data_IF_852119084329
#
_entry.id   IF_852119084329
#
_cell.length_a   1.000
_cell.length_b   1.000
_cell.length_c   1.000
_cell.angle_alpha   90.00
_cell.angle_beta   90.00
_cell.angle_gamma   90.00
#
_symmetry.space_group_name_H-M   'P 1'
#
loop_
_entity.id
_entity.type
_entity.pdbx_description
1 polymer ?
#
# COMPACT_ATOMS: atom_id res chain seq x y z
N UNK A 1 -6.97 11.14 -23.72
CA UNK A 1 -6.51 10.83 -21.96
C UNK A 1 -7.37 9.37 -21.35
N UNK A 2 -8.81 9.48 -21.71
CA UNK A 2 -9.08 8.20 -21.06
C UNK A 2 -7.99 6.53 -20.89
N UNK A 3 -8.07 5.77 -20.08
CA UNK A 3 -6.85 4.74 -20.22
C UNK A 3 -7.66 3.89 -21.03
N UNK A 4 -9.06 3.22 -21.27
CA UNK A 4 -9.23 2.43 -21.77
C UNK A 4 -8.78 2.68 -23.54
N UNK A 5 -8.49 3.99 -23.99
CA UNK A 5 -8.09 4.12 -25.54
C UNK A 5 -7.54 3.39 -26.10
N UNK A 6 -6.45 2.92 -25.37
CA UNK A 6 -5.97 1.94 -26.70
C UNK A 6 -6.67 0.26 -26.68
N UNK A 7 -7.35 0.09 -25.84
CA UNK A 7 -8.10 -1.40 -25.76
C UNK A 7 -9.43 -1.18 -26.31
N UNK A 8 -10.23 -0.01 -26.70
CA UNK A 8 -11.40 0.25 -26.82
C UNK A 8 -11.85 0.79 -28.25
N UNK A 9 -12.38 -0.19 -29.24
CA UNK A 9 -13.60 -1.08 -29.04
C UNK A 9 -13.20 -2.42 -28.72
N UNK A 10 -11.93 -2.79 -29.20
CA UNK A 10 -11.08 -3.88 -29.19
C UNK A 10 -10.97 -4.29 -30.54
N UNK A 11 -10.10 -5.42 -30.16
CA UNK A 11 -9.95 -6.46 -31.88
C UNK A 11 -10.39 -7.50 -32.23
N UNK A 12 -10.34 -8.25 -33.03
CA UNK A 12 -11.29 -9.48 -32.91
C UNK A 12 -12.30 -10.50 -31.86
N UNK A 13 -13.11 -9.77 -31.84
CA UNK A 13 -14.16 -9.94 -30.45
C UNK A 13 -13.79 -10.10 -29.62
N UNK A 14 -12.36 -9.31 -29.16
CA UNK A 14 -11.89 -9.99 -27.79
C UNK A 14 -11.86 -8.16 -27.60
N UNK A 15 -11.81 -7.49 -25.85
CA UNK A 15 -11.61 -6.51 -25.67
C UNK A 15 -10.73 -6.72 -24.21
N UNK A 16 -9.52 -6.41 -24.40
CA UNK A 16 -8.78 -6.17 -23.04
C UNK A 16 -8.52 -4.94 -22.10
N UNK A 17 -9.30 -5.33 -20.84
CA UNK A 17 -8.84 -4.44 -20.01
C UNK A 17 -7.92 -4.02 -19.08
N UNK A 18 -7.02 -3.35 -19.93
CA UNK A 18 -5.54 -3.30 -19.83
C UNK A 18 -5.51 -1.77 -18.61
N UNK A 19 -6.24 -1.14 -18.59
CA UNK A 19 -6.36 -0.42 -17.65
C UNK A 19 -6.77 -1.15 -16.05
N UNK A 20 -6.63 -2.03 -15.85
CA UNK A 20 -6.92 -2.99 -14.78
C UNK A 20 -7.70 -1.94 -13.78
N UNK A 21 -7.82 -1.49 -12.35
CA UNK A 21 -8.36 -1.01 -11.65
C UNK A 21 -8.24 0.51 -11.90
N UNK A 22 -7.58 1.59 -12.87
CA UNK A 22 -7.11 2.61 -13.16
C UNK A 22 -8.70 2.81 -14.01
N UNK A 23 -9.78 2.78 -13.37
CA UNK A 23 -11.24 3.41 -14.53
C UNK A 23 -11.50 4.91 -13.70
N UNK A 24 -11.42 5.71 -15.29
CA UNK A 24 -11.74 6.92 -14.49
C UNK A 24 -10.81 7.62 -13.71
N UNK A 25 -11.71 8.28 -12.70
CA UNK A 25 -10.77 9.59 -11.77
C UNK A 25 -9.28 8.45 -10.68
N UNK A 26 -9.64 6.81 -10.71
CA UNK A 26 -8.82 6.28 -9.93
C UNK A 26 -7.19 6.49 -11.23
N UNK A 27 -7.28 6.75 -12.63
CA UNK A 27 -6.52 6.72 -13.10
C UNK A 27 -6.20 7.80 -13.17
N UNK A 28 -6.94 9.01 -13.17
CA UNK A 28 -6.57 10.55 -13.44
C UNK A 28 -5.68 10.97 -12.10
N UNK A 29 -6.03 10.49 -11.25
CA UNK A 29 -5.55 11.15 -9.54
C UNK A 29 -4.64 10.57 -9.82
N UNK A 30 -4.28 9.06 -10.10
CA UNK A 30 -3.06 8.23 -10.28
C UNK A 30 -1.83 8.51 -11.06
N UNK A 31 -2.29 9.57 -12.39
CA UNK A 31 -1.23 10.41 -13.31
C UNK A 31 -1.37 11.41 -12.84
N UNK A 32 -1.52 12.14 -12.12
CA UNK A 32 -1.86 13.69 -11.53
C UNK A 32 -2.76 14.08 -13.16
N UNK A 33 -3.40 13.69 -14.02
CA UNK A 33 -3.91 14.55 -14.93
C UNK A 33 -4.85 15.51 -14.81
N UNK A 34 -4.50 16.98 -15.06
CA UNK A 34 -5.35 17.80 -14.73
C UNK A 34 -6.87 17.29 -16.05
N UNK A 35 -8.00 17.13 -15.33
CA UNK A 35 -9.34 16.76 -16.04
C UNK A 35 -10.01 18.31 -15.85
N UNK A 36 -10.87 18.78 -17.22
CA UNK A 36 -11.78 19.36 -17.59
C UNK A 36 -12.85 19.66 -15.91
N UNK A 37 -13.60 18.51 -15.45
CA UNK A 37 -14.31 18.39 -14.55
C UNK A 37 -14.22 17.14 -13.98
N UNK A 38 -14.17 17.05 -12.40
CA UNK A 38 -13.31 16.17 -12.19
C UNK A 38 -14.71 15.06 -11.31
N UNK A 39 -14.22 13.59 -11.14
CA UNK A 39 -15.22 13.18 -10.73
C UNK A 39 -15.84 13.23 -9.79
N UNK A 40 -17.31 13.27 -9.17
CA UNK A 40 -17.96 14.04 -8.36
C UNK A 40 -18.28 15.46 -7.91
N UNK A 41 -17.58 16.03 -8.89
CA UNK A 41 -17.63 18.20 -9.10
C UNK A 41 -18.74 18.32 -9.72
N UNK A 42 -19.72 19.69 -8.63
CA UNK A 42 -20.69 20.33 -9.26
C UNK A 42 -21.03 21.57 -8.43
N UNK A 43 -21.17 22.50 -9.14
CA UNK A 43 -21.60 23.61 -8.63
C UNK A 43 -23.13 23.90 -8.29
N UNK A 44 -23.20 25.18 -7.07
CA UNK A 44 -24.31 25.57 -6.21
C UNK A 44 -24.23 26.77 -6.75
N UNK A 45 -25.93 27.21 -6.41
CA UNK A 45 -26.31 28.69 -6.06
C UNK A 45 -25.85 29.19 -4.95
N UNK A 46 -25.66 28.68 -4.05
CA UNK A 46 -24.81 28.82 -2.39
C UNK A 46 -23.76 28.04 -2.47
N UNK A 47 -23.16 28.58 -1.51
CA UNK A 47 -21.38 28.03 -0.92
C UNK A 47 -21.84 27.12 0.14
N UNK A 48 -20.63 26.42 0.52
CA UNK A 48 -20.95 25.40 2.15
C UNK A 48 -19.63 25.43 2.70
N UNK A 49 -19.40 25.14 3.60
CA UNK A 49 -18.58 24.83 4.66
C UNK A 49 -18.36 23.59 5.48
N UNK A 50 -16.99 22.71 5.37
CA UNK A 50 -16.78 21.85 6.45
C UNK A 50 -15.81 22.07 7.36
N UNK A 51 -16.16 21.65 8.36
CA UNK A 51 -15.44 21.52 9.34
C UNK A 51 -16.11 20.87 10.36
N UNK A 52 -15.01 20.58 11.61
CA UNK A 52 -15.31 19.51 12.69
C UNK A 52 -15.36 17.87 12.26
N UNK A 53 -14.21 17.52 11.25
CA UNK A 53 -14.26 16.04 11.33
C UNK A 53 -13.82 15.16 12.62
N UNK A 54 -15.10 14.10 12.84
CA UNK A 54 -14.15 13.31 13.83
C UNK A 54 -14.78 11.89 13.33
N UNK A 55 -14.36 10.87 13.50
CA UNK A 55 -13.67 9.75 13.20
C UNK A 55 -14.65 8.76 14.97
N UNK A 56 -15.23 7.77 14.75
CA UNK A 56 -15.52 7.03 15.72
C UNK A 56 -14.39 6.06 16.31
N UNK A 57 -13.07 6.18 15.79
CA UNK A 57 -11.71 5.81 16.61
C UNK A 57 -10.67 6.12 15.61
N UNK A 58 -9.93 6.42 16.53
CA UNK A 58 -8.55 6.73 15.63
C UNK A 58 -7.85 5.17 15.74
N UNK A 59 -8.53 3.83 15.81
CA UNK A 59 -7.77 2.87 15.77
C UNK A 59 -8.67 2.14 16.31
N UNK A 60 -9.29 1.04 14.96
CA UNK A 60 -10.33 0.04 14.98
C UNK A 60 -9.81 -1.28 14.43
N UNK A 61 -11.01 -2.03 14.48
CA UNK A 61 -10.36 -3.47 13.61
C UNK A 61 -11.60 -3.61 12.21
N UNK A 62 -11.03 -4.50 11.42
CA UNK A 62 -11.63 -4.12 9.93
C UNK A 62 -13.46 -4.93 10.50
N UNK A 63 -14.10 -6.08 11.70
CA UNK A 63 -14.42 -5.91 11.99
C UNK A 63 -15.63 -5.13 12.49
N UNK A 64 -14.94 -3.91 13.30
CA UNK A 64 -15.84 -2.82 13.79
C UNK A 64 -16.47 -2.13 12.64
N UNK A 65 -15.75 -1.58 11.77
CA UNK A 65 -16.23 -0.58 10.85
C UNK A 65 -15.12 0.87 11.47
N UNK A 66 -16.06 2.14 10.83
CA UNK A 66 -15.29 3.42 10.93
C UNK A 66 -16.78 3.90 10.78
N UNK A 67 -17.32 5.06 11.94
CA UNK A 67 -18.37 6.12 11.51
C UNK A 67 -17.26 7.46 11.35
N UNK A 68 -17.77 7.91 9.76
CA UNK A 68 -16.53 9.09 9.72
C UNK A 68 -18.17 10.48 10.19
N UNK A 69 -18.03 11.51 10.94
CA UNK A 69 -18.66 12.42 11.02
C UNK A 69 -18.05 13.88 10.73
N UNK A 70 -18.82 15.03 9.91
CA UNK A 70 -18.52 16.19 9.69
C UNK A 70 -19.81 17.29 9.64
N UNK A 71 -18.90 18.44 10.34
CA UNK A 71 -19.77 19.25 10.44
C UNK A 71 -20.04 19.93 8.76
N UNK A 72 -21.55 20.33 7.90
CA UNK A 72 -21.49 20.98 6.72
C UNK A 72 -22.73 22.21 7.21
N UNK A 73 -22.07 23.33 6.79
CA UNK A 73 -22.73 25.06 7.03
C UNK A 73 -22.98 25.22 5.54
N UNK A 74 -24.20 25.59 5.42
CA UNK A 74 -24.55 26.53 4.04
C UNK A 74 -24.19 28.26 4.61
N UNK A 75 -22.97 29.19 4.04
CA UNK A 75 -22.43 29.71 4.50
C UNK A 75 -22.95 31.03 3.05
N UNK A 76 -23.37 30.67 1.91
CA UNK A 76 -24.41 31.64 1.20
C UNK A 76 -25.73 31.82 1.71
N UNK A 77 -26.20 32.77 0.77
CA UNK A 77 -27.84 33.26 1.39
C UNK A 77 -29.04 32.80 0.55
N UNK A 78 -28.08 31.67 -0.08
CA UNK A 78 -29.87 30.67 -0.63
C UNK A 78 -29.44 29.51 -0.04
N UNK A 79 -31.39 28.81 0.13
CA UNK A 79 -30.99 27.29 0.47
C UNK A 79 -30.89 26.48 -0.58
N UNK A 80 -29.59 25.65 -0.30
CA UNK A 80 -29.09 24.21 -1.49
C UNK A 80 -29.12 23.32 -0.48
N UNK A 81 -29.07 22.02 -1.53
CA UNK A 81 -27.89 20.65 -1.23
C UNK A 81 -26.68 20.69 -1.13
N UNK A 82 -25.45 19.92 -0.59
CA UNK A 82 -24.13 19.58 -0.58
C UNK A 82 -24.30 18.37 -0.51
N UNK A 83 -23.44 17.47 -1.44
CA UNK A 83 -22.80 16.40 -1.28
C UNK A 83 -21.77 16.10 -1.08
N UNK A 84 -21.34 15.58 0.57
CA UNK A 84 -20.29 14.89 1.01
C UNK A 84 -19.83 14.01 0.77
N UNK A 85 -18.61 13.62 0.07
CA UNK A 85 -18.22 12.82 0.13
C UNK A 85 -16.68 12.22 0.65
N UNK A 86 -17.13 10.83 0.62
CA UNK A 86 -15.48 10.09 1.50
C UNK A 86 -14.96 9.24 0.80
N UNK A 87 -13.60 9.72 0.75
CA UNK A 87 -13.15 8.94 -0.08
C UNK A 87 -11.64 8.25 1.00
N UNK A 88 -11.44 7.38 0.69
CA UNK A 88 -10.21 6.22 2.17
C UNK A 88 -9.07 5.99 1.02
N UNK A 89 -7.79 6.43 1.48
CA UNK A 89 -6.43 5.78 1.28
C UNK A 89 -5.72 5.41 1.98
N UNK A 90 -5.31 4.16 1.25
CA UNK A 90 -4.44 3.20 2.42
C UNK A 90 -2.89 3.75 2.19
N UNK A 91 -2.11 4.04 2.89
CA UNK A 91 -0.79 4.73 3.04
C UNK A 91 -0.02 3.88 2.53
N UNK A 92 -0.35 2.37 2.97
CA UNK A 92 0.98 1.39 2.56
C UNK A 92 0.55 -0.05 2.26
N UNK A 93 -0.44 0.27 0.93
CA UNK A 93 -1.16 -0.92 0.36
C UNK A 93 0.55 -1.92 -0.41
N UNK A 94 0.14 -3.28 -0.20
CA UNK A 94 1.16 -4.45 -0.93
C UNK A 94 0.87 -4.15 -2.40
N UNK A 95 -0.70 -4.23 -2.52
CA UNK A 95 -1.20 -4.04 -4.07
C UNK A 95 -1.24 -3.07 -4.49
N UNK A 96 -1.21 -3.07 -6.06
CA UNK A 96 -0.92 -1.32 -6.44
C UNK A 96 -2.75 -1.14 -6.42
N UNK A 97 -2.92 -0.30 -5.26
CA UNK A 97 -3.91 0.14 -5.43
C UNK A 97 -4.18 1.87 -6.24
N UNK A 98 -5.74 2.46 -6.41
CA UNK A 98 -5.95 3.97 -6.62
C UNK A 98 -5.46 5.14 -5.14
N UNK A 99 -5.06 5.86 -5.83
CA UNK A 99 -4.59 7.01 -4.61
C UNK A 99 -5.67 7.05 -3.81
N UNK A 100 -6.76 7.20 -4.00
CA UNK A 100 -7.90 7.40 -3.29
C UNK A 100 -9.19 6.75 -3.76
N UNK A 101 -10.17 6.17 -3.11
CA UNK A 101 -11.26 5.80 -3.42
C UNK A 101 -12.75 6.27 -2.99
N UNK A 102 -13.90 6.90 -3.21
CA UNK A 102 -15.23 7.04 -2.91
C UNK A 102 -15.47 5.79 -2.61
N UNK A 103 -16.00 6.04 -1.00
CA UNK A 103 -16.53 4.42 -0.36
C UNK A 103 -18.00 4.91 0.26
N UNK A 104 -18.10 6.00 0.58
CA UNK A 104 -19.73 6.71 0.62
C UNK A 104 -19.49 7.95 0.47
N UNK A 105 -21.40 8.58 0.14
CA UNK A 105 -21.75 9.93 0.06
C UNK A 105 -22.98 9.96 0.65
N UNK A 106 -23.75 11.60 1.16
CA UNK A 106 -24.74 11.46 1.73
C UNK A 106 -24.85 13.16 1.46
N UNK A 107 -26.28 13.38 0.94
CA UNK A 107 -27.08 14.47 0.55
C UNK A 107 -27.95 15.29 1.43
N UNK A 108 -27.32 16.67 1.65
CA UNK A 108 -28.08 16.97 3.10
C UNK A 108 -28.27 18.75 1.84
N UNK A 109 -29.37 18.56 2.53
CA UNK A 109 -30.42 20.18 2.71
C UNK A 109 -30.11 21.47 3.41
N UNK A 110 -29.61 22.05 3.54
CA UNK A 110 -29.04 23.21 4.20
C UNK A 110 -30.28 24.66 3.83
N UNK A 111 -30.45 25.35 4.72
CA UNK A 111 -31.27 26.90 4.66
C UNK A 111 -29.53 27.58 5.12
N UNK A 112 -29.74 28.53 4.87
CA UNK A 112 -28.88 30.10 4.70
C UNK A 112 -28.04 29.88 6.28
N UNK A 113 -26.75 29.50 7.10
CA UNK A 113 -26.24 29.74 7.79
C UNK A 113 -26.93 28.51 8.94
N UNK A 114 -27.83 27.44 8.26
CA UNK A 114 -27.77 26.00 9.03
C UNK A 114 -26.71 25.40 8.66
N UNK A 115 -26.46 24.70 10.01
CA UNK A 115 -25.31 23.26 10.79
C UNK A 115 -26.12 21.95 10.13
N UNK A 116 -25.75 21.27 9.43
CA UNK A 116 -26.12 20.08 10.26
C UNK A 116 -24.63 18.79 9.60
N UNK A 117 -24.91 18.06 11.03
CA UNK A 117 -23.63 16.69 11.23
C UNK A 117 -24.24 16.14 10.18
N UNK A 118 -23.21 15.76 9.46
CA UNK A 118 -23.42 14.54 8.39
C UNK A 118 -22.78 13.17 8.82
N UNK A 119 -23.24 12.27 8.93
CA UNK A 119 -22.80 10.69 9.51
C UNK A 119 -22.87 10.01 8.11
N UNK A 120 -21.55 8.80 8.12
CA UNK A 120 -21.01 8.25 6.93
C UNK A 120 -20.73 6.84 7.84
N UNK A 121 -21.02 5.99 7.46
CA UNK A 121 -20.60 4.23 8.18
C UNK A 121 -19.50 3.90 6.99
N UNK A 122 -18.24 3.48 7.11
CA UNK A 122 -17.33 2.41 6.30
C UNK A 122 -17.54 1.63 6.66
N UNK A 123 -18.09 0.32 6.60
CA UNK A 123 -17.97 -1.18 6.67
C UNK A 123 -16.29 -1.61 6.23
N UNK A 124 -16.10 -2.95 6.17
CA UNK A 124 -14.85 -3.80 5.75
C UNK A 124 -14.55 -3.63 4.95
N UNK A 125 -15.66 -3.46 3.76
CA UNK A 125 -15.59 -3.01 2.20
C UNK A 125 -14.39 -1.94 1.47
N UNK A 126 -15.28 -0.66 2.98
CA UNK A 126 -14.25 0.25 2.54
C UNK A 126 -12.90 0.31 2.66
N UNK A 127 -12.24 -0.55 3.67
CA UNK A 127 -10.70 -0.43 3.82
C UNK A 127 -10.41 -1.53 2.42
N UNK A 128 -11.37 -3.05 2.56
CA UNK A 128 -10.60 -4.03 2.07
C UNK A 128 -10.00 -3.64 0.02
N UNK A 129 -9.37 -4.67 -0.35
CA UNK A 129 -8.96 -5.20 -1.53
C UNK A 129 -9.13 -6.55 -2.14
N UNK A 130 -9.30 -6.79 -3.09
CA UNK A 130 -9.51 -8.35 -3.76
C UNK A 130 -7.93 -9.12 -3.64
N UNK A 131 -7.77 -10.03 -3.05
CA UNK A 131 -6.21 -10.38 -3.12
C UNK A 131 -6.22 -11.68 -3.78
N UNK A 132 -6.03 -11.68 -5.24
CA UNK A 132 -5.57 -13.04 -5.80
C UNK A 132 -4.83 -13.60 -5.59
N UNK A 133 -3.71 -14.10 -5.18
CA UNK A 133 -3.39 -14.85 -3.99
C UNK A 133 -4.02 -15.81 -3.24
N UNK A 134 -5.31 -14.77 -2.86
CA UNK A 134 -5.88 -15.57 -1.44
C UNK A 134 -7.65 -15.97 -1.94
N UNK A 135 -7.44 -15.40 -3.14
CA UNK A 135 -9.21 -15.56 -4.16
C UNK A 135 -10.06 -14.56 -3.17
N UNK A 136 -9.45 -13.39 -2.08
CA UNK A 136 -10.79 -13.34 -1.38
C UNK A 136 -10.06 -11.93 -1.17
N UNK A 137 -11.83 -10.79 -0.57
CA UNK A 137 -11.27 -9.32 -0.24
C UNK A 137 -10.30 -9.59 1.50
N UNK A 138 -9.61 -8.62 1.49
CA UNK A 138 -8.90 -8.81 2.49
C UNK A 138 -8.76 -7.01 3.14
N UNK A 139 -8.65 -6.77 4.28
CA UNK A 139 -8.65 -5.07 4.57
C UNK A 139 -7.18 -5.47 5.39
N UNK A 140 -5.99 -4.70 5.03
CA UNK A 140 -4.63 -5.21 5.71
C UNK A 140 -4.36 -4.30 6.75
N UNK A 141 -3.65 -4.39 8.10
CA UNK A 141 -3.24 -3.59 8.88
C UNK A 141 -2.57 -2.48 8.06
N UNK A 142 -3.28 -1.31 9.30
CA UNK A 142 -1.96 -0.27 8.32
C UNK A 142 -3.06 1.47 8.70
N UNK A 143 -2.38 2.45 8.12
CA UNK A 143 -2.83 3.73 8.26
C UNK A 143 -3.60 4.01 7.17
N UNK A 144 -5.03 4.54 7.27
CA UNK A 144 -5.73 4.60 6.22
C UNK A 144 -6.03 6.26 6.45
N UNK A 145 -6.18 6.97 5.10
CA UNK A 145 -6.45 8.86 5.52
C UNK A 145 -7.99 8.00 4.92
N UNK A 146 -9.02 8.94 5.62
CA UNK A 146 -10.24 9.44 5.61
C UNK A 146 -10.11 10.72 5.22
N UNK A 147 -10.47 10.99 3.69
CA UNK A 147 -10.70 12.05 3.05
C UNK A 147 -12.01 12.10 2.69
N UNK A 148 -12.71 13.68 3.43
CA UNK A 148 -13.96 14.39 2.85
C UNK A 148 -14.08 15.65 2.24
N UNK A 149 -14.39 15.68 1.18
CA UNK A 149 -14.59 16.50 0.05
C UNK A 149 -16.18 17.05 -0.60
N UNK A 150 -16.09 17.84 -1.31
CA UNK A 150 -17.09 18.23 -2.86
C UNK A 150 -16.94 17.43 -3.86
N UNK A 151 -15.77 17.24 -4.06
CA UNK A 151 -15.33 16.69 -5.42
C UNK A 151 -14.42 15.90 -5.07
N UNK A 152 -13.82 14.72 -6.17
CA UNK A 152 -12.16 14.19 -5.59
C UNK A 152 -11.14 14.80 -5.86
N UNK A 153 -11.34 15.92 -6.16
CA UNK A 153 -10.04 17.47 -6.28
C UNK A 153 -10.57 18.17 -5.25
N UNK A 154 -11.77 18.16 -4.72
CA UNK A 154 -11.77 19.63 -3.49
C UNK A 154 -12.40 18.64 -2.28
N UNK A 155 -10.85 18.24 -1.43
CA UNK A 155 -10.72 17.68 -0.29
C UNK A 155 -10.58 18.77 0.77
N UNK A 156 -11.62 19.01 1.49
CA UNK A 156 -11.79 19.80 2.26
C UNK A 156 -10.99 19.38 3.82
N UNK A 157 -11.50 18.05 4.25
CA UNK A 157 -11.13 17.81 6.02
C UNK A 157 -10.48 16.69 5.46
N UNK A 158 -9.03 16.13 6.42
CA UNK A 158 -8.48 15.06 6.22
C UNK A 158 -8.59 14.23 7.70
N UNK A 159 -8.71 13.27 8.10
CA UNK A 159 -8.22 12.42 9.37
C UNK A 159 -7.55 10.88 9.33
N UNK A 160 -6.58 10.57 10.01
CA UNK A 160 -5.69 9.10 9.87
C UNK A 160 -6.13 8.21 11.04
N UNK A 161 -6.99 7.01 10.70
CA UNK A 161 -7.50 5.97 11.32
C UNK A 161 -6.34 4.92 11.57
N UNK A 162 -5.99 3.94 12.01
CA UNK A 162 -5.29 2.52 11.57
C UNK A 162 -6.41 1.50 11.79
N UNK A 163 -6.01 1.12 11.23
CA UNK A 163 -6.79 -0.48 11.02
C UNK A 163 -6.15 -1.51 11.65
N UNK A 164 -6.73 -2.33 12.20
CA UNK A 164 -6.16 -3.69 13.19
C UNK A 164 -6.89 -4.82 12.25
N UNK A 165 -6.41 -5.79 11.26
CA UNK A 165 -6.76 -6.83 10.65
C UNK A 165 -7.30 -7.70 11.26
N UNK A 166 -8.10 -8.72 11.13
CA UNK A 166 -8.92 -9.65 12.34
C UNK A 166 -9.10 -11.13 11.25
N UNK A 167 -8.21 -11.21 10.18
CA UNK A 167 -8.29 -11.70 9.03
C UNK A 167 -6.59 -12.50 9.27
N UNK A 168 -6.64 -14.12 9.83
CA UNK A 168 -5.53 -14.77 9.62
C UNK A 168 -5.06 -15.28 8.12
N UNK A 169 -4.32 -14.71 7.25
CA UNK A 169 -4.05 -15.16 6.25
C UNK A 169 -3.03 -16.03 5.84
N UNK A 170 -3.74 -17.59 5.20
CA UNK A 170 -2.61 -18.10 5.15
C UNK A 170 -1.30 -17.88 4.15
N UNK A 171 -0.07 -18.72 4.32
CA UNK A 171 1.43 -18.49 3.93
C UNK A 171 0.96 -18.23 2.27
N UNK A 172 1.19 -17.51 1.58
CA UNK A 172 1.80 -17.98 -0.07
C UNK A 172 2.58 -18.35 -0.75
N UNK A 173 3.89 -18.87 0.14
CA UNK A 173 5.14 -19.18 -0.45
C UNK A 173 4.86 -20.37 -1.08
N UNK A 174 5.82 -20.92 -1.28
CA UNK A 174 5.92 -21.64 -3.03
C UNK A 174 7.14 -22.04 -3.08
N UNK A 175 7.57 -22.91 -4.13
CA UNK A 175 8.88 -23.13 -4.54
C UNK A 175 9.68 -21.77 -5.32
N UNK A 176 8.61 -20.96 -6.12
CA UNK A 176 9.22 -20.11 -6.70
C UNK A 176 9.65 -18.75 -5.79
N UNK A 177 8.83 -18.90 -4.67
CA UNK A 177 9.17 -17.31 -3.29
C UNK A 177 10.01 -17.08 -3.27
N UNK A 178 10.61 -15.28 -3.42
CA UNK A 178 12.17 -15.39 -3.35
C UNK A 178 12.77 -15.41 -1.64
N UNK A 179 13.94 -14.94 -1.33
CA UNK A 179 14.06 -14.75 0.07
C UNK A 179 13.44 -13.67 0.62
N UNK A 180 13.35 -12.94 -0.46
CA UNK A 180 12.43 -11.23 0.04
C UNK A 180 10.90 -12.16 0.93
N UNK A 181 10.28 -12.92 0.01
CA UNK A 181 8.97 -13.50 0.30
C UNK A 181 9.04 -13.65 1.58
N UNK A 182 9.79 -14.99 1.54
CA UNK A 182 10.02 -15.92 3.12
C UNK A 182 10.23 -14.97 3.90
N UNK A 183 11.08 -14.13 4.16
CA UNK A 183 11.32 -13.17 5.23
C UNK A 183 10.22 -12.17 5.40
N UNK A 184 9.11 -12.01 4.47
CA UNK A 184 8.19 -10.70 5.06
C UNK A 184 6.92 -11.93 5.10
N UNK A 185 7.07 -13.08 5.10
CA UNK A 185 5.64 -13.71 5.62
C UNK A 185 5.91 -14.31 7.14
N UNK A 186 5.26 -13.74 7.89
CA UNK A 186 5.17 -14.50 9.60
C UNK A 186 5.63 -15.52 10.01
N UNK A 187 5.22 -16.29 9.10
CA UNK A 187 5.50 -18.02 9.14
C UNK A 187 6.25 -18.33 8.48
N UNK A 188 6.77 -18.19 7.14
CA UNK A 188 8.04 -18.00 6.49
C UNK A 188 9.01 -17.60 7.16
N UNK A 189 9.36 -16.51 7.93
CA UNK A 189 10.39 -16.08 8.28
C UNK A 189 11.00 -17.10 9.59
N UNK A 190 10.14 -17.51 10.42
CA UNK A 190 9.97 -18.43 11.85
C UNK A 190 10.89 -19.30 11.18
N UNK A 191 10.51 -20.40 10.23
CA UNK A 191 11.19 -21.45 9.68
C UNK A 191 12.04 -21.38 9.39
N UNK A 192 12.30 -20.12 8.37
CA UNK A 192 13.89 -20.17 7.18
C UNK A 192 14.49 -19.54 7.72
N UNK A 193 14.21 -18.79 8.66
CA UNK A 193 15.48 -17.98 10.18
C UNK A 193 16.78 -18.88 10.36
N UNK A 194 16.55 -20.18 10.77
CA UNK A 194 18.25 -20.89 10.69
C UNK A 194 18.76 -20.89 9.60
N UNK A 195 17.84 -20.96 8.03
CA UNK A 195 18.64 -21.25 7.40
C UNK A 195 19.23 -19.95 6.78
N UNK A 196 18.75 -18.97 6.76
CA UNK A 196 18.97 -17.55 6.25
C UNK A 196 20.47 -17.39 7.18
N UNK A 197 20.16 -17.51 8.58
CA UNK A 197 21.34 -17.32 9.30
C UNK A 197 22.65 -18.07 8.92
N UNK A 198 22.55 -19.43 8.65
CA UNK A 198 23.93 -20.04 7.85
C UNK A 198 23.92 -19.51 6.28
N UNK A 199 23.31 -19.06 5.83
CA UNK A 199 23.93 -18.53 4.36
C UNK A 199 24.09 -17.09 4.69
N UNK A 200 24.16 -16.34 5.34
CA UNK A 200 24.58 -14.88 5.69
C UNK A 200 25.59 -14.96 6.37
N UNK A 201 25.88 -16.30 7.00
CA UNK A 201 27.12 -16.57 7.96
C UNK A 201 28.42 -17.14 6.91
N UNK A 202 28.43 -17.50 6.00
CA UNK A 202 28.73 -18.14 4.44
C UNK A 202 29.17 -17.06 3.85
N UNK A 203 28.21 -16.50 3.40
CA UNK A 203 28.45 -15.00 2.72
C UNK A 203 29.66 -14.07 3.48
N UNK A 204 29.60 -13.27 5.18
CA UNK A 204 30.33 -13.11 5.44
C UNK A 204 31.88 -13.31 5.40
N UNK A 205 31.88 -14.74 5.70
CA UNK A 205 33.37 -15.35 5.62
C UNK A 205 33.84 -15.52 4.23
N UNK A 206 33.05 -15.28 3.23
CA UNK A 206 33.58 -15.17 1.55
C UNK A 206 33.80 -14.32 1.02
N UNK A 207 33.18 -13.07 1.86
CA UNK A 207 33.16 -11.66 1.37
C UNK A 207 33.73 -10.55 2.37
N UNK A 208 34.47 -11.16 3.77
CA UNK A 208 35.44 -10.71 5.29
C UNK A 208 36.00 -11.52 5.34
N UNK A 209 36.76 -11.17 4.90
CA UNK A 209 38.41 -10.86 5.63
C UNK A 209 39.22 -9.79 4.93
N UNK A 210 38.74 -8.23 5.43
CA UNK A 210 40.02 -7.19 5.01
C UNK A 210 39.95 -6.71 6.69
N UNK A 211 40.55 -7.90 7.92
CA UNK A 211 41.65 -7.73 8.72
C UNK A 211 42.70 -6.29 7.83
N UNK A 212 42.67 -5.07 7.90
CA UNK A 212 43.07 -4.20 7.50
C UNK A 212 44.48 -3.91 8.87
N UNK A 213 45.84 -4.77 8.89
CA UNK A 213 46.76 -5.07 9.65
C UNK A 213 47.67 -3.73 9.46
N UNK A 214 47.14 -2.42 9.90
CA UNK A 214 48.17 -1.47 9.96
C UNK A 214 48.50 -0.74 11.03
N UNK A 215 49.49 -1.56 11.98
CA UNK A 215 50.49 -0.40 12.74
C UNK A 215 51.51 0.38 11.46
N UNK A 216 50.71 1.93 11.57
CA UNK A 216 51.52 2.46 11.34
C UNK A 216 50.79 3.88 12.04
N UNK A 217 51.61 4.62 12.96
CA UNK A 217 51.62 5.95 13.58
C UNK A 217 51.21 7.32 12.50
N UNK A 218 50.73 8.40 13.67
CA UNK A 218 50.81 9.89 13.25
C UNK A 218 49.94 10.46 12.72
N UNK A 219 48.85 11.41 13.25
CA UNK A 219 48.13 12.67 13.08
C UNK A 219 47.97 12.93 12.11
N UNK A 220 46.76 13.47 11.87
CA UNK A 220 46.09 15.05 11.41
C UNK A 220 44.68 14.49 11.50
N UNK A 221 43.90 15.71 12.05
CA UNK A 221 42.43 16.27 11.97
C UNK A 221 42.44 16.99 10.75
N UNK A 222 41.16 16.62 10.24
CA UNK A 222 40.24 17.47 9.65
C UNK A 222 39.17 16.62 9.05
N UNK A 223 37.67 17.14 9.39
CA UNK A 223 36.16 17.29 8.83
C UNK A 223 35.76 15.76 8.12
N UNK A 224 34.87 15.20 9.05
CA UNK A 224 34.37 13.88 7.60
C UNK A 224 33.62 14.90 7.26
N UNK A 225 33.39 14.92 5.82
CA UNK A 225 32.70 14.62 4.62
C UNK A 225 31.99 13.83 4.46
N UNK A 226 30.81 13.07 4.31
CA UNK A 226 29.69 11.74 3.90
C UNK A 226 30.35 10.97 2.76
N UNK A 227 31.05 10.14 2.78
CA UNK A 227 31.37 9.66 1.77
C UNK A 227 30.60 8.74 1.23
N UNK A 228 30.65 9.35 -0.30
CA UNK A 228 29.74 8.78 -1.59
C UNK A 228 30.05 7.24 -1.58
N UNK A 229 28.87 6.25 -1.90
CA UNK A 229 29.56 5.03 -2.35
C UNK A 229 29.42 5.33 -3.84
N UNK A 230 30.90 4.93 -4.13
CA UNK A 230 31.56 5.16 -5.86
C UNK A 230 31.89 3.27 -5.76
N UNK A 231 31.38 2.39 -5.77
CA UNK A 231 31.61 1.50 -6.40
C UNK A 231 30.53 1.43 -7.61
N UNK A 232 31.07 0.46 -9.38
CA UNK A 232 29.65 -0.10 -9.80
C UNK A 232 29.21 -1.73 -8.67
N UNK A 233 28.66 -1.44 -7.81
CA UNK A 233 28.36 -2.27 -6.55
C UNK A 233 26.90 -2.86 -7.02
N UNK A 234 26.60 -3.91 -7.89
CA UNK A 234 25.54 -4.60 -7.54
C UNK A 234 25.28 -4.51 -5.76
N UNK A 235 23.88 -4.42 -5.79
CA UNK A 235 23.29 -4.76 -4.31
C UNK A 235 22.76 -6.32 -4.50
N UNK A 236 24.00 -6.99 -3.37
CA UNK A 236 24.44 -7.62 -3.56
C UNK A 236 22.97 -8.65 -2.53
N UNK A 237 22.64 -7.75 -1.49
CA UNK A 237 21.76 -7.85 -0.95
C UNK A 237 20.28 -7.91 -1.47
N UNK A 238 20.03 -6.55 -2.46
CA UNK A 238 18.63 -6.61 -2.82
C UNK A 238 18.76 -7.78 -4.00
N UNK A 239 19.29 -8.20 -4.52
CA UNK A 239 19.88 -9.04 -5.67
C UNK A 239 19.74 -10.63 -4.95
N UNK A 240 19.61 -10.81 -3.53
CA UNK A 240 19.56 -12.39 -3.17
C UNK A 240 18.01 -12.67 -2.51
N UNK A 241 17.76 -10.93 -2.14
CA UNK A 241 16.30 -10.93 -1.85
C UNK A 241 15.21 -11.76 -3.34
N UNK A 242 15.70 -10.53 -3.95
CA UNK A 242 14.71 -10.66 -5.25
C UNK A 242 15.13 -12.30 -5.85
N UNK A 243 15.51 -13.11 -5.46
CA UNK A 243 16.18 -14.27 -6.45
C UNK A 243 15.53 -15.43 -5.38
N UNK A 244 14.50 -16.17 -6.47
CA UNK A 244 13.69 -17.30 -5.58
C UNK A 244 15.18 -18.41 -4.72
N UNK A 245 14.40 -18.66 -3.69
CA UNK A 245 15.43 -19.45 -2.92
C UNK A 245 15.90 -20.95 -3.19
N UNK A 246 14.90 -21.71 -4.02
CA UNK A 246 15.18 -23.08 -4.61
C UNK A 246 16.69 -22.44 -5.16
N UNK A 247 16.57 -21.58 -6.07
CA UNK A 247 17.74 -21.08 -7.55
C UNK A 247 19.19 -20.67 -7.02
N UNK A 248 19.29 -20.14 -5.54
CA UNK A 248 20.00 -19.52 -4.76
C UNK A 248 20.98 -21.09 -4.20
N UNK A 249 19.82 -21.98 -3.50
CA UNK A 249 20.04 -23.77 -2.99
C UNK A 249 20.68 -24.49 -4.35
N UNK A 250 19.95 -24.31 -5.38
CA UNK A 250 20.79 -25.26 -6.51
C UNK A 250 22.14 -24.43 -7.24
N UNK A 251 21.94 -23.37 -6.83
CA UNK A 251 23.48 -22.66 -7.21
C UNK A 251 24.58 -22.86 -5.95
N UNK A 252 24.45 -23.72 -5.06
CA UNK A 252 25.17 -23.86 -3.97
C UNK A 252 25.31 -25.66 -3.32
N UNK A 253 24.54 -26.34 -4.41
CA UNK A 253 24.29 -27.44 -4.57
C UNK A 253 25.24 -28.35 -3.49
N UNK A 254 26.80 -28.25 -3.98
CA UNK A 254 27.57 -29.01 -3.49
C UNK A 254 28.10 -29.36 -2.12
N UNK A 255 27.54 -27.60 -1.39
CA UNK A 255 28.03 -27.41 -0.15
C UNK A 255 26.70 -27.55 1.05
N UNK A 256 25.50 -28.26 0.26
CA UNK A 256 24.24 -28.39 1.39
C UNK A 256 24.05 -29.68 1.52
N UNK A 257 23.10 -30.03 2.87
CA UNK A 257 23.29 -31.23 4.16
C UNK A 257 22.31 -31.97 2.60
N UNK A 258 21.19 -31.49 2.26
CA UNK A 258 20.38 -32.26 1.24
C UNK A 258 19.98 -31.69 -0.20
N UNK A 259 19.05 -32.61 -0.64
CA UNK A 259 18.91 -31.74 -2.13
C UNK A 259 18.20 -30.47 -2.30
N UNK A 260 18.40 -29.74 -2.86
CA UNK A 260 17.97 -28.38 -2.68
C UNK A 260 16.22 -27.78 -2.84
N UNK A 261 15.77 -28.83 -3.48
CA UNK A 261 14.07 -29.24 -3.73
C UNK A 261 13.96 -29.99 -2.20
N UNK A 262 14.24 -30.72 -1.71
CA UNK A 262 13.90 -31.52 -0.12
C UNK A 262 14.08 -30.62 0.77
N UNK A 263 14.90 -29.79 0.43
CA UNK A 263 15.45 -28.46 1.79
C UNK A 263 13.56 -27.88 1.83
N UNK A 264 13.71 -27.48 0.39
CA UNK A 264 12.80 -25.77 0.10
C UNK A 264 11.05 -26.93 0.41
N UNK A 265 10.86 -27.89 -0.05
CA UNK A 265 9.61 -28.66 0.24
C UNK A 265 9.49 -29.19 2.16
N UNK A 266 10.70 -29.20 2.90
CA UNK A 266 10.95 -29.47 3.97
C UNK A 266 10.57 -28.19 4.73
N UNK A 267 10.87 -26.92 4.26
CA UNK A 267 10.45 -25.70 4.94
C UNK A 267 8.94 -25.77 4.93
N UNK A 268 8.28 -25.60 3.34
CA UNK A 268 7.15 -25.41 2.76
C UNK A 268 5.86 -26.43 4.05
N UNK A 269 6.45 -27.28 4.47
CA UNK A 269 5.51 -28.38 4.94
C UNK A 269 5.33 -28.13 6.50
N UNK A 270 5.84 -27.06 6.79
CA UNK A 270 6.35 -26.44 8.06
C UNK A 270 5.38 -25.26 8.14
N UNK A 271 4.89 -24.74 7.39
CA UNK A 271 4.20 -23.39 7.38
C UNK A 271 2.38 -23.08 7.27
#
# INVERSE_FOLDING_TARGET
DTPAYLNFPGDKDQVRYGEGLYIGYRYYDAKALTVRFPFGFGLSYTTFAYSNLRLSSTQFKDSDGLTVSVDVTNTGALAGKEVVQVYVHDQQAKLARPPKELKGFAKVMLQPGETKTVTIGLDFRAFAYYHPGHDQWIAEDGDFDILVGASVADIRCQATATLTSTVELSSLLNRHSTIGDWLEDPRGRVVFAPLYEQMMAGLSTMFGSEEHDSQHDSKSETQAEPAEPDAIGMDMMGFLRQTPLLSILHFQESALPAPADAIVDGLLAQL
#
